data_IF_386175204073
#
_entry.id   IF_386175204073
#
_cell.length_a   1.000
_cell.length_b   1.000
_cell.length_c   1.000
_cell.angle_alpha   90.00
_cell.angle_beta   90.00
_cell.angle_gamma   90.00
#
_symmetry.space_group_name_H-M   'P 1'
#
loop_
_entity.id
_entity.type
_entity.pdbx_description
1 polymer ?
#
# COMPACT_ATOMS: atom_id res chain seq x y z
N UNK A 1 14.02 14.99 -11.14
CA UNK A 1 12.74 13.43 -10.71
C UNK A 1 14.11 13.30 -9.02
N UNK A 2 13.93 13.29 -8.47
CA UNK A 2 14.76 12.66 -7.32
C UNK A 2 14.29 11.50 -7.25
N UNK A 3 15.10 9.86 -7.70
CA UNK A 3 15.04 9.09 -7.83
C UNK A 3 14.77 8.24 -6.40
N UNK A 4 15.89 9.13 -5.39
CA UNK A 4 16.49 9.05 -3.91
C UNK A 4 15.65 8.68 -3.12
N UNK A 5 14.33 9.00 -2.95
CA UNK A 5 13.64 9.31 -1.46
C UNK A 5 13.34 7.68 -1.20
N UNK A 6 12.41 7.28 -2.51
CA UNK A 6 11.81 5.57 -2.39
C UNK A 6 12.73 4.72 -1.61
N UNK A 7 14.32 4.63 -2.84
CA UNK A 7 15.17 4.03 -2.75
C UNK A 7 15.79 3.83 -1.24
N UNK A 8 15.39 5.02 -0.42
CA UNK A 8 16.52 5.12 1.07
C UNK A 8 15.32 4.57 1.65
N UNK A 9 14.24 5.20 1.99
CA UNK A 9 13.15 4.18 2.62
C UNK A 9 13.65 2.78 2.79
N UNK A 10 13.69 1.79 1.87
CA UNK A 10 14.03 0.73 1.79
C UNK A 10 15.05 -0.36 1.79
N UNK A 11 16.18 0.19 2.09
CA UNK A 11 17.73 0.01 2.36
C UNK A 11 17.52 -0.70 3.62
N UNK A 12 16.81 0.10 4.77
CA UNK A 12 16.84 0.50 6.15
C UNK A 12 15.84 -0.84 6.45
N UNK A 13 14.59 -1.06 5.53
CA UNK A 13 13.78 -2.28 6.04
C UNK A 13 13.85 -3.94 5.84
N UNK A 14 14.86 -3.97 5.25
CA UNK A 14 14.96 -5.53 4.95
C UNK A 14 16.03 -6.28 6.21
N UNK A 15 16.98 -4.91 6.14
CA UNK A 15 17.47 -6.36 7.82
C UNK A 15 17.01 -6.57 8.94
N UNK A 16 15.58 -6.00 8.94
CA UNK A 16 15.15 -6.49 10.35
C UNK A 16 13.76 -7.58 9.92
N UNK A 17 13.62 -8.00 8.32
CA UNK A 17 12.74 -8.87 8.03
C UNK A 17 13.01 -10.49 8.08
N UNK A 18 14.35 -10.88 9.27
CA UNK A 18 14.59 -11.98 9.80
C UNK A 18 13.83 -11.91 11.42
N UNK A 19 13.56 -11.43 12.01
CA UNK A 19 13.25 -11.28 13.31
C UNK A 19 11.76 -11.17 13.88
N UNK A 20 10.58 -10.91 13.44
CA UNK A 20 9.41 -10.22 14.01
C UNK A 20 8.15 -10.81 13.15
N UNK A 21 7.96 -12.63 14.10
CA UNK A 21 7.08 -12.89 14.25
C UNK A 21 6.55 -12.96 15.80
N UNK A 22 5.97 -11.59 15.91
CA UNK A 22 4.82 -11.60 17.45
C UNK A 22 4.07 -10.33 16.48
N UNK A 23 2.78 -10.83 17.13
CA UNK A 23 1.14 -10.57 17.09
C UNK A 23 0.82 -9.38 17.69
N UNK A 24 0.63 -8.55 16.17
CA UNK A 24 -0.22 -6.97 16.61
C UNK A 24 -1.64 -7.24 16.99
N UNK A 25 -1.91 -6.62 17.84
CA UNK A 25 -3.59 -6.98 18.02
C UNK A 25 -4.22 -5.41 17.32
N UNK A 26 -4.69 -5.73 16.03
CA UNK A 26 -5.52 -4.43 15.95
C UNK A 26 -6.69 -4.21 16.30
N UNK A 27 -7.00 -3.69 17.05
CA UNK A 27 -8.36 -2.79 17.63
C UNK A 27 -9.38 -2.53 16.39
N UNK A 28 -10.48 -3.31 16.22
CA UNK A 28 -11.66 -3.04 15.23
C UNK A 28 -12.74 -2.67 16.42
N UNK A 29 -13.08 -1.37 15.71
CA UNK A 29 -14.16 -0.83 16.57
C UNK A 29 -14.90 -0.73 15.81
N UNK A 30 -15.99 -1.45 15.43
CA UNK A 30 -17.29 -1.58 15.15
C UNK A 30 -18.78 -0.24 15.24
N UNK A 31 -18.69 0.57 13.92
CA UNK A 31 -19.61 1.43 14.11
C UNK A 31 -20.76 0.59 14.02
N UNK A 32 -21.76 1.40 14.85
CA UNK A 32 -23.38 0.76 15.36
C UNK A 32 -23.84 1.48 13.91
N UNK A 33 -24.21 0.39 12.84
CA UNK A 33 -25.27 0.35 11.56
C UNK A 33 -26.23 0.78 12.12
N UNK A 34 -26.96 2.03 11.87
CA UNK A 34 -28.04 2.55 11.76
C UNK A 34 -28.66 2.08 10.33
N UNK A 35 -29.64 0.70 10.03
CA UNK A 35 -30.14 0.29 8.85
C UNK A 35 -30.63 1.42 7.64
N UNK A 36 -30.21 1.83 6.19
CA UNK A 36 -31.16 2.60 5.76
C UNK A 36 -30.91 2.00 4.45
N UNK A 37 -32.41 1.60 4.21
CA UNK A 37 -32.92 1.06 2.88
C UNK A 37 -32.36 0.89 1.72
N UNK A 38 -32.28 -0.54 1.14
CA UNK A 38 -31.45 -0.65 0.37
C UNK A 38 -31.98 -0.12 -1.05
N UNK A 39 -30.79 0.76 -1.86
CA UNK A 39 -30.68 1.44 -3.60
C UNK A 39 -30.47 -0.14 -3.86
N UNK A 40 -30.92 -0.24 -5.32
CA UNK A 40 -30.45 -0.80 -6.45
C UNK A 40 -29.05 -0.78 -6.81
N UNK A 41 -28.30 -1.64 -6.16
CA UNK A 41 -26.90 -1.99 -6.47
C UNK A 41 -26.65 -2.69 -7.69
N UNK A 42 -26.75 -1.50 -8.85
CA UNK A 42 -25.95 -1.92 -9.81
C UNK A 42 -24.75 -2.86 -9.73
N UNK A 43 -25.15 -4.22 -10.75
CA UNK A 43 -23.69 -4.98 -10.09
C UNK A 43 -22.34 -4.49 -10.10
N UNK A 44 -21.61 -3.85 -9.45
CA UNK A 44 -20.18 -3.82 -9.39
C UNK A 44 -19.78 -4.60 -9.86
N UNK A 45 -18.88 -4.15 -11.24
CA UNK A 45 -17.88 -5.36 -12.03
C UNK A 45 -16.56 -6.29 -10.85
N UNK A 46 -16.95 -7.05 -10.95
CA UNK A 46 -15.68 -7.56 -9.84
C UNK A 46 -14.45 -7.25 -9.87
N UNK A 47 -13.69 -6.93 -8.99
CA UNK A 47 -12.19 -6.55 -9.06
C UNK A 47 -11.36 -7.89 -9.14
N UNK A 48 -10.81 -7.52 -10.43
CA UNK A 48 -9.60 -9.04 -11.04
C UNK A 48 -9.50 -9.63 -9.79
N UNK A 49 -8.79 -8.94 -8.81
CA UNK A 49 -8.14 -9.66 -7.27
C UNK A 49 -8.78 -10.63 -6.34
N UNK A 50 -10.28 -9.86 -6.73
CA UNK A 50 -11.11 -10.73 -5.73
C UNK A 50 -11.47 -11.97 -6.57
N UNK A 51 -11.32 -12.36 -7.67
CA UNK A 51 -11.05 -13.99 -8.18
C UNK A 51 -10.56 -14.39 -8.06
N UNK A 52 -8.63 -14.17 -7.29
CA UNK A 52 -7.80 -14.76 -6.93
C UNK A 52 -7.79 -14.84 -5.57
N UNK A 53 -8.14 -13.83 -4.74
CA UNK A 53 -8.59 -13.86 -3.57
C UNK A 53 -9.39 -14.39 -2.93
N UNK A 54 -10.85 -15.06 -3.34
CA UNK A 54 -11.22 -15.98 -3.09
C UNK A 54 -11.38 -17.34 -3.89
N UNK A 55 -10.38 -17.67 -4.58
CA UNK A 55 -10.15 -18.73 -5.10
C UNK A 55 -9.06 -20.15 -3.99
N UNK A 56 -10.18 -20.80 -3.38
CA UNK A 56 -9.86 -21.86 -2.36
C UNK A 56 -8.69 -22.86 -3.27
N UNK A 57 -8.31 -22.93 -4.67
CA UNK A 57 -7.39 -23.50 -5.02
C UNK A 57 -6.13 -22.29 -6.33
N UNK A 58 -5.30 -22.31 -6.58
CA UNK A 58 -4.79 -21.81 -7.70
C UNK A 58 -5.27 -21.79 -8.78
N UNK A 59 -5.66 -20.56 -9.43
CA UNK A 59 -6.49 -20.78 -10.84
C UNK A 59 -5.15 -21.50 -12.06
N UNK A 60 -5.90 -22.60 -12.55
CA UNK A 60 -4.86 -23.05 -13.75
C UNK A 60 -5.19 -22.44 -14.66
N UNK A 61 -3.69 -21.92 -14.72
CA UNK A 61 -3.71 -21.62 -16.67
C UNK A 61 -2.31 -22.04 -16.50
N UNK A 62 -1.99 -22.38 -18.03
CA UNK A 62 -0.81 -22.01 -19.39
C UNK A 62 -0.18 -21.26 -18.45
N UNK A 63 1.10 -21.82 -17.99
CA UNK A 63 2.34 -21.10 -17.74
C UNK A 63 2.51 -19.75 -18.98
N UNK A 64 2.84 -20.02 -19.95
CA UNK A 64 2.88 -18.45 -21.00
C UNK A 64 1.71 -17.74 -20.27
N UNK A 65 0.50 -18.13 -20.56
CA UNK A 65 -0.50 -16.93 -20.00
C UNK A 65 -0.29 -16.16 -18.99
N UNK A 66 0.02 -16.84 -17.56
CA UNK A 66 -0.09 -16.36 -16.70
C UNK A 66 1.69 -15.37 -16.98
N UNK A 67 2.55 -15.89 -17.24
CA UNK A 67 3.85 -15.12 -17.73
C UNK A 67 3.35 -13.94 -18.43
N UNK A 68 2.56 -14.04 -19.49
CA UNK A 68 2.14 -12.78 -20.14
C UNK A 68 1.11 -11.80 -19.77
N UNK A 69 0.21 -12.46 -18.96
CA UNK A 69 -0.75 -11.69 -18.23
C UNK A 69 0.39 -11.02 -16.65
N UNK A 70 1.09 -11.60 -15.93
CA UNK A 70 1.61 -11.12 -14.95
C UNK A 70 2.72 -10.08 -15.55
N UNK A 71 3.22 -9.74 -16.53
CA UNK A 71 4.36 -9.17 -17.38
C UNK A 71 3.73 -7.64 -17.82
N UNK A 72 2.34 -7.87 -18.31
CA UNK A 72 1.66 -6.57 -19.31
C UNK A 72 0.81 -5.79 -17.77
N UNK A 73 0.37 -6.72 -16.56
CA UNK A 73 -0.09 -5.89 -14.90
C UNK A 73 1.38 -4.94 -14.61
N UNK A 74 2.54 -6.11 -14.37
CA UNK A 74 3.59 -5.52 -13.87
C UNK A 74 4.33 -4.09 -14.63
N UNK A 75 3.81 -4.28 -16.31
CA UNK A 75 4.57 -3.17 -17.40
C UNK A 75 3.64 -2.31 -16.74
N UNK A 76 2.47 -1.82 -16.62
CA UNK A 76 1.25 -0.62 -16.36
C UNK A 76 1.69 -0.55 -14.67
N UNK A 77 2.52 -0.82 -13.90
CA UNK A 77 2.81 -0.28 -12.64
C UNK A 77 4.24 0.14 -12.80
N UNK A 78 4.31 0.81 -12.04
CA UNK A 78 5.89 1.34 -12.14
C UNK A 78 6.98 0.53 -11.30
N UNK A 79 7.52 -0.78 -11.87
CA UNK A 79 9.01 -1.48 -11.85
C UNK A 79 10.13 -1.03 -11.45
N UNK A 80 10.65 -0.55 -10.04
CA UNK A 80 11.84 0.22 -9.71
C UNK A 80 12.77 -1.70 -8.94
N UNK A 81 13.93 -1.37 -9.76
CA UNK A 81 14.60 -2.36 -9.45
C UNK A 81 16.17 -1.73 -8.81
N UNK A 82 15.76 -2.29 -7.61
CA UNK A 82 16.82 -2.12 -6.64
C UNK A 82 17.63 -3.07 -6.30
N UNK A 83 19.14 -2.79 -5.49
CA UNK A 83 19.96 -3.48 -4.91
C UNK A 83 20.49 -3.00 -3.11
N UNK A 84 19.96 -4.12 -2.38
CA UNK A 84 20.85 -3.46 -1.55
C UNK A 84 21.43 -5.31 -0.74
N UNK A 85 22.78 -5.04 -0.30
CA UNK A 85 23.39 -6.20 0.17
C UNK A 85 23.71 -7.65 -0.29
N UNK A 86 23.40 -7.19 -1.68
CA UNK A 86 24.00 -8.03 -2.60
C UNK A 86 22.44 -8.92 -2.82
N UNK A 87 21.68 -8.33 -2.13
CA UNK A 87 19.75 -9.00 -2.81
C UNK A 87 19.72 -8.35 -3.95
N UNK A 88 19.03 -8.72 -4.71
CA UNK A 88 18.60 -7.85 -5.85
C UNK A 88 16.83 -8.38 -5.66
N UNK A 89 16.23 -6.77 -5.85
CA UNK A 89 14.76 -6.64 -5.74
C UNK A 89 14.04 -5.50 -6.14
N UNK A 90 13.00 -5.77 -6.63
CA UNK A 90 12.07 -5.13 -7.29
C UNK A 90 11.19 -4.71 -6.75
N UNK A 91 10.56 -3.38 -6.85
CA UNK A 91 9.51 -2.44 -6.25
C UNK A 91 8.70 -2.35 -7.14
N UNK A 92 7.38 -2.54 -6.68
CA UNK A 92 6.20 -1.94 -8.00
C UNK A 92 4.94 -1.78 -7.26
N UNK A 93 4.65 -0.38 -7.72
CA UNK A 93 3.96 0.55 -6.95
C UNK A 93 3.02 1.24 -8.27
N UNK A 94 1.98 1.65 -7.71
CA UNK A 94 1.10 2.40 -8.87
C UNK A 94 1.56 4.08 -9.42
N UNK A 95 1.89 4.15 -10.65
CA UNK A 95 2.42 5.12 -11.22
C UNK A 95 1.52 6.98 -10.51
N UNK A 96 0.36 6.63 -9.82
CA UNK A 96 -0.71 7.17 -8.94
C UNK A 96 0.33 7.41 -7.91
N UNK A 97 0.61 6.83 -7.25
CA UNK A 97 1.19 7.02 -5.53
C UNK A 97 2.81 8.14 -6.04
N UNK A 98 3.30 7.80 -6.91
CA UNK A 98 4.36 8.90 -6.99
C UNK A 98 3.77 9.94 -7.81
N UNK A 99 2.89 9.92 -8.55
CA UNK A 99 2.25 11.49 -8.86
C UNK A 99 1.81 11.98 -7.66
N UNK A 100 0.77 11.24 -6.40
CA UNK A 100 0.32 12.18 -5.20
C UNK A 100 1.91 12.73 -4.77
N UNK A 101 3.32 12.22 -4.63
CA UNK A 101 3.93 12.51 -3.59
C UNK A 101 4.86 13.31 -4.35
N UNK A 102 4.98 13.32 -5.84
CA UNK A 102 4.65 14.69 -6.63
C UNK A 102 4.01 15.92 -6.57
N UNK A 103 3.04 15.46 -6.47
CA UNK A 103 1.29 16.34 -6.31
C UNK A 103 1.93 17.05 -4.85
N UNK A 104 2.57 16.59 -3.68
CA UNK A 104 2.44 16.79 -2.34
C UNK A 104 0.98 16.87 -1.45
N UNK A 105 0.71 15.66 -2.07
CA UNK A 105 -0.54 14.99 -1.69
C UNK A 105 -0.02 13.68 -0.33
N UNK A 106 -0.65 13.91 0.82
CA UNK A 106 -0.69 13.05 1.49
C UNK A 106 -1.65 11.50 0.88
N UNK A 107 -0.89 10.32 1.27
CA UNK A 107 -2.15 9.04 0.23
C UNK A 107 -1.38 7.86 1.39
N UNK A 108 -2.09 7.23 0.73
CA UNK A 108 -1.73 5.51 1.46
C UNK A 108 -1.14 4.73 -0.13
N UNK A 109 0.30 4.04 0.07
CA UNK A 109 0.85 3.65 -0.75
C UNK A 109 0.73 2.24 -1.01
N UNK A 110 0.51 1.66 -1.55
CA UNK A 110 0.92 0.02 -1.29
C UNK A 110 1.99 -0.06 -2.44
N UNK A 111 2.71 -1.42 -2.24
CA UNK A 111 4.24 -1.48 -2.79
C UNK A 111 4.23 -3.22 -2.92
N UNK A 112 4.50 -3.57 -3.81
CA UNK A 112 4.86 -5.43 -3.98
C UNK A 112 6.16 -4.76 -3.96
N UNK A 113 6.88 -5.85 -2.88
CA UNK A 113 8.12 -6.01 -3.02
C UNK A 113 7.97 -8.10 -3.35
N UNK A 114 9.39 -7.78 -4.72
CA UNK A 114 10.09 -9.32 -4.85
C UNK A 114 11.39 -9.23 -5.10
N UNK A 115 11.94 -9.82 -3.96
CA UNK A 115 13.00 -10.65 -3.66
C UNK A 115 13.85 -11.37 -4.58
N UNK A 116 12.85 -12.21 -5.29
CA UNK A 116 13.75 -13.01 -6.07
C UNK A 116 12.56 -13.56 -7.18
N UNK A 117 12.84 -13.40 -8.40
CA UNK A 117 12.06 -14.41 -9.70
C UNK A 117 10.80 -14.59 -8.98
N UNK A 118 11.08 -15.97 -9.09
CA UNK A 118 10.49 -17.46 -8.39
C UNK A 118 9.86 -16.86 -6.50
N UNK A 119 10.37 -16.22 -6.07
CA UNK A 119 10.10 -15.85 -4.65
C UNK A 119 8.30 -15.53 -4.34
N UNK A 120 7.73 -15.50 -3.52
CA UNK A 120 6.31 -15.10 -3.35
C UNK A 120 6.72 -13.91 -2.85
N UNK A 121 5.61 -12.79 -3.52
CA UNK A 121 5.61 -11.76 -3.63
C UNK A 121 5.24 -10.86 -1.89
N UNK A 122 5.90 -9.63 -1.74
CA UNK A 122 5.57 -9.39 -0.28
C UNK A 122 4.99 -7.90 -0.44
N UNK A 123 3.84 -7.73 0.47
CA UNK A 123 2.87 -6.14 0.49
C UNK A 123 3.54 -5.25 1.69
N UNK A 124 3.90 -4.45 1.28
CA UNK A 124 4.11 -3.70 2.06
C UNK A 124 2.83 -2.23 2.12
N UNK A 125 2.53 -1.52 2.90
CA UNK A 125 1.95 -0.37 2.55
C UNK A 125 2.93 0.95 3.50
N UNK A 126 2.67 1.79 2.67
CA UNK A 126 3.52 3.31 2.78
C UNK A 126 2.40 4.46 3.34
N UNK A 127 2.19 4.81 4.71
CA UNK A 127 1.54 6.16 4.94
C UNK A 127 2.20 7.11 4.80
N UNK A 128 1.76 7.99 3.70
CA UNK A 128 2.62 9.23 3.26
C UNK A 128 1.99 10.56 3.82
N UNK A 129 2.40 10.97 5.06
CA UNK A 129 1.86 12.44 5.10
C UNK A 129 2.58 13.60 4.59
N UNK A 130 2.31 14.22 3.74
CA UNK A 130 3.55 15.60 3.29
C UNK A 130 2.56 16.68 3.84
N UNK A 131 2.74 17.81 4.51
CA UNK A 131 2.84 18.57 5.07
C UNK A 131 3.52 20.20 4.49
N UNK A 132 3.17 20.99 5.44
CA UNK A 132 3.70 22.61 5.60
C UNK A 132 5.02 22.20 6.83
N UNK A 133 4.61 21.50 7.72
CA UNK A 133 5.76 21.07 8.89
C UNK A 133 5.73 19.73 9.32
N UNK A 134 6.74 19.58 9.84
CA UNK A 134 6.68 18.09 10.53
C UNK A 134 5.71 18.09 11.17
N UNK A 135 4.53 16.81 11.27
CA UNK A 135 4.04 16.29 12.38
C UNK A 135 4.33 15.95 13.04
N UNK A 136 5.43 15.40 13.25
CA UNK A 136 5.85 14.03 14.40
C UNK A 136 5.14 12.58 14.40
N UNK A 137 4.58 12.30 13.10
CA UNK A 137 3.30 11.52 13.15
C UNK A 137 3.53 9.65 14.07
N UNK A 138 2.82 9.84 14.70
CA UNK A 138 2.53 8.38 15.45
C UNK A 138 1.61 7.91 15.27
N UNK A 139 0.36 8.08 14.48
CA UNK A 139 -0.74 7.23 14.35
C UNK A 139 -1.22 7.81 13.31
N UNK A 140 -1.97 6.83 12.56
CA UNK A 140 -2.66 6.79 11.46
C UNK A 140 -3.89 6.08 11.23
N UNK A 141 -5.17 6.66 11.03
CA UNK A 141 -6.42 6.62 10.87
C UNK A 141 -6.70 6.96 9.77
N UNK A 142 -7.99 5.59 9.23
CA UNK A 142 -8.44 5.32 8.11
C UNK A 142 -9.87 5.24 8.37
N UNK A 143 -10.67 5.85 7.98
CA UNK A 143 -12.33 6.04 8.43
C UNK A 143 -13.10 5.26 6.89
N UNK A 144 -13.16 4.27 7.00
CA UNK A 144 -14.02 3.52 5.79
C UNK A 144 -15.56 3.90 6.07
N UNK A 145 -16.93 3.72 5.14
CA UNK A 145 -18.08 3.80 5.68
C UNK A 145 -18.64 2.56 6.95
N UNK A 146 -17.75 1.23 6.90
CA UNK A 146 -18.45 0.60 7.96
C UNK A 146 -17.18 0.35 8.88
N UNK A 147 -15.54 0.80 8.74
CA UNK A 147 -14.70 0.16 9.83
C UNK A 147 -14.12 1.74 10.11
N UNK A 148 -13.26 1.36 11.12
CA UNK A 148 -11.90 2.72 11.35
C UNK A 148 -11.04 1.77 11.82
N UNK A 149 -9.86 1.80 11.10
CA UNK A 149 -8.35 1.43 11.49
C UNK A 149 -7.50 2.42 11.99
N UNK A 150 -6.62 1.76 12.91
CA UNK A 150 -5.41 2.77 13.76
C UNK A 150 -4.70 2.04 13.79
N UNK A 151 -3.40 2.63 12.98
CA UNK A 151 -2.55 2.31 13.31
C UNK A 151 -1.44 3.45 14.09
N UNK A 152 -0.50 2.68 15.12
CA UNK A 152 0.20 3.67 15.98
C UNK A 152 1.75 3.17 15.39
N UNK A 153 2.57 4.24 16.33
CA UNK A 153 3.89 3.78 16.13
C UNK A 153 4.32 2.72 15.95
N UNK A 154 3.88 2.30 17.32
CA UNK A 154 4.22 0.53 17.87
C UNK A 154 3.92 -0.20 16.40
N UNK A 155 3.07 -0.21 15.41
CA UNK A 155 2.39 -0.98 14.97
C UNK A 155 3.27 -1.21 13.08
N UNK A 156 4.39 0.15 13.04
CA UNK A 156 4.80 0.19 11.92
C UNK A 156 6.53 -0.58 11.67
N UNK A 157 6.58 -1.19 10.89
CA UNK A 157 7.99 -2.16 10.48
C UNK A 157 8.96 -1.35 10.82
N UNK A 158 8.93 0.02 11.12
CA UNK A 158 10.12 0.57 11.33
C UNK A 158 10.28 1.92 11.67
N UNK A 159 10.61 3.30 11.91
CA UNK A 159 10.88 4.52 12.53
C UNK A 159 10.11 5.25 11.63
N UNK A 160 9.01 6.22 11.59
CA UNK A 160 9.09 7.26 10.89
C UNK A 160 9.81 8.26 9.99
N UNK A 161 10.37 7.48 8.92
CA UNK A 161 10.72 8.66 7.75
C UNK A 161 10.82 9.91 7.78
N UNK A 162 11.64 10.73 7.74
CA UNK A 162 11.18 12.25 7.44
C UNK A 162 12.23 12.65 6.31
N UNK A 163 11.93 13.38 5.53
CA UNK A 163 12.71 13.94 3.92
C UNK A 163 11.67 15.20 4.07
N UNK A 164 12.34 16.14 3.23
CA UNK A 164 11.99 17.33 3.00
C UNK A 164 12.05 17.65 1.39
N UNK A 165 10.63 17.41 1.21
CA UNK A 165 10.29 17.15 -0.68
C UNK A 165 9.99 18.58 -0.89
N UNK A 166 11.01 19.40 -1.93
CA UNK A 166 10.96 20.71 -2.70
C UNK A 166 10.40 19.93 -4.42
N UNK A 167 9.56 21.07 -4.30
CA UNK A 167 8.56 20.91 -5.38
C UNK A 167 9.04 22.01 -6.03
N UNK A 168 8.93 21.71 -7.83
CA UNK A 168 9.18 23.20 -8.46
C UNK A 168 7.89 24.19 -8.45
N UNK A 169 8.74 25.38 -8.50
CA UNK A 169 7.36 26.12 -8.00
C UNK A 169 6.54 26.75 -7.08
N UNK A 170 7.00 25.59 -6.12
CA UNK A 170 5.87 25.56 -4.55
C UNK A 170 7.59 25.42 -3.08
N UNK A 171 6.60 26.30 -2.36
CA UNK A 171 7.28 25.94 -1.21
C UNK A 171 7.82 24.29 -0.77
N UNK A 172 8.68 24.34 0.06
CA UNK A 172 8.85 23.00 0.36
C UNK A 172 8.03 22.45 1.09
N UNK A 173 8.02 21.43 1.53
CA UNK A 173 7.18 20.09 2.08
C UNK A 173 7.93 19.09 3.12
N UNK A 174 7.27 19.32 4.01
CA UNK A 174 7.69 18.02 4.50
C UNK A 174 7.38 16.44 4.58
N UNK A 175 7.80 15.61 4.19
CA UNK A 175 7.37 14.58 3.93
C UNK A 175 7.68 13.59 5.64
N UNK A 176 6.54 12.63 5.81
CA UNK A 176 7.08 11.68 6.75
C UNK A 176 6.08 10.31 6.24
N UNK A 177 7.14 9.38 6.03
CA UNK A 177 6.73 8.34 5.44
C UNK A 177 6.34 6.73 6.75
N UNK A 178 5.95 6.61 6.80
CA UNK A 178 5.22 5.25 7.74
C UNK A 178 5.40 3.90 6.84
N UNK A 179 5.85 3.17 6.88
CA UNK A 179 6.12 1.77 6.19
C UNK A 179 5.66 0.54 7.14
N UNK A 180 4.59 -0.62 6.59
CA UNK A 180 4.46 -1.14 6.76
C UNK A 180 4.39 -2.77 6.14
N UNK A 181 4.74 -3.57 6.81
CA UNK A 181 4.66 -5.20 6.09
C UNK A 181 3.27 -5.48 6.31
N UNK A 182 2.05 -6.00 5.44
CA UNK A 182 1.20 -6.04 5.53
C UNK A 182 0.96 -7.64 5.86
N UNK A 183 -0.06 -7.32 6.78
CA UNK A 183 -0.94 -8.99 7.02
C UNK A 183 -1.92 -9.01 6.52
N UNK A 184 -2.61 -9.88 6.56
CA UNK A 184 -3.97 -10.53 6.15
C UNK A 184 -4.85 -9.46 6.89
N UNK A 185 -4.80 -8.45 7.65
CA UNK A 185 -5.85 -7.87 8.79
C UNK A 185 -5.57 -6.51 7.23
N UNK A 186 -4.29 -6.30 6.91
CA UNK A 186 -4.04 -4.70 6.44
C UNK A 186 -4.32 -4.93 4.37
N UNK A 187 -4.48 -6.28 4.37
CA UNK A 187 -5.33 -6.56 3.18
C UNK A 187 -6.84 -6.52 2.98
N UNK A 188 -7.58 -6.44 4.13
CA UNK A 188 -8.97 -6.91 4.37
C UNK A 188 -9.11 -4.76 4.11
N UNK A 189 -8.17 -4.66 5.19
CA UNK A 189 -8.33 -3.10 5.44
C UNK A 189 -8.51 -2.39 3.90
N UNK A 190 -7.64 -2.62 2.71
CA UNK A 190 -7.49 -2.41 1.49
C UNK A 190 -8.76 -2.87 0.64
N UNK A 191 -8.93 -3.82 1.02
CA UNK A 191 -10.30 -4.35 -0.05
C UNK A 191 -11.58 -3.41 0.55
N UNK A 192 -11.99 -3.12 2.27
CA UNK A 192 -12.69 -2.17 2.14
C UNK A 192 -12.44 -0.70 1.95
N UNK A 193 -11.38 -0.17 1.46
CA UNK A 193 -11.18 1.02 0.84
C UNK A 193 -12.33 1.19 -0.07
N UNK A 194 -11.35 -0.21 -1.26
CA UNK A 194 -11.73 0.04 -2.21
C UNK A 194 -13.48 -0.47 -1.99
N UNK A 195 -14.30 -0.77 -1.30
CA UNK A 195 -15.80 -1.12 -1.50
C UNK A 195 -16.24 0.29 -1.04
N UNK A 196 -15.54 1.16 -0.01
CA UNK A 196 -16.14 2.08 0.48
C UNK A 196 -16.65 3.04 -0.39
N UNK A 197 -18.07 4.33 -0.47
CA UNK A 197 -18.09 5.62 -1.00
C UNK A 197 -16.94 6.61 -1.05
N UNK A 198 -16.99 7.00 0.50
CA UNK A 198 -15.65 7.67 1.48
C UNK A 198 -15.00 7.16 2.07
N UNK A 199 -13.88 7.89 1.92
CA UNK A 199 -12.18 7.23 2.59
C UNK A 199 -12.22 8.37 3.29
N UNK A 200 -11.74 8.49 4.57
CA UNK A 200 -10.65 9.78 5.00
C UNK A 200 -9.61 8.79 5.73
N UNK A 201 -8.85 10.23 5.32
CA UNK A 201 -7.38 9.49 6.06
C UNK A 201 -6.87 10.26 7.04
N UNK A 202 -6.65 10.12 7.75
CA UNK A 202 -5.99 11.35 9.37
C UNK A 202 -4.83 10.28 9.86
N UNK A 203 -3.75 11.77 9.70
CA UNK A 203 -2.05 11.34 10.00
C UNK A 203 -2.21 12.02 11.70
N UNK A 204 -1.72 11.46 12.60
CA UNK A 204 -1.61 12.09 13.31
C UNK A 204 -0.78 12.13 14.90
N UNK A 205 -0.34 13.31 14.89
CA UNK A 205 0.69 12.97 16.42
C UNK A 205 -0.80 13.02 17.86
N UNK A 206 -0.78 11.53 17.59
CA UNK A 206 -1.64 11.72 19.49
C UNK A 206 -1.18 11.72 20.56
N UNK A 207 0.17 10.59 20.64
CA UNK A 207 0.36 11.15 21.91
C UNK A 207 0.96 12.29 22.45
N UNK A 208 0.77 13.23 22.74
CA UNK A 208 0.80 14.86 23.29
C UNK A 208 0.05 15.16 23.76
N UNK A 209 -0.23 16.22 24.97
CA UNK A 209 -1.00 16.92 25.68
C UNK A 209 -2.29 17.74 24.82
N UNK A 210 -1.83 18.25 23.38
CA UNK A 210 -2.20 18.71 22.29
C UNK A 210 -2.39 17.93 21.12
N UNK A 211 -3.35 16.80 20.88
CA UNK A 211 -2.92 16.12 19.49
C UNK A 211 -3.31 17.26 18.39
N UNK A 212 -2.50 16.81 17.34
CA UNK A 212 -2.32 17.76 15.94
C UNK A 212 -2.78 16.94 15.09
N UNK A 213 -3.57 16.82 14.10
CA UNK A 213 -3.69 16.10 13.34
C UNK A 213 -3.94 16.77 11.49
N UNK A 214 -3.81 16.01 10.41
CA UNK A 214 -4.45 16.59 8.80
C UNK A 214 -5.37 15.33 8.62
N UNK A 215 -6.44 15.68 7.94
CA UNK A 215 -6.85 15.01 7.21
C UNK A 215 -7.19 14.84 5.91
N UNK A 216 -7.60 14.36 5.12
CA UNK A 216 -7.20 14.38 3.54
C UNK A 216 -8.53 13.04 2.78
N UNK A 217 -9.73 13.41 2.29
CA UNK A 217 -10.25 12.44 1.54
C UNK A 217 -9.66 11.94 0.31
N UNK A 218 -9.45 10.43 0.59
CA UNK A 218 -9.03 9.69 -0.65
C UNK A 218 -9.98 9.87 -2.34
N UNK A 219 -9.31 10.45 -2.53
CA UNK A 219 -10.33 10.53 -4.36
C UNK A 219 -9.80 8.75 -4.70
N UNK A 220 -10.82 8.51 -6.07
CA UNK A 220 -11.34 7.49 -6.35
C UNK A 220 -9.96 6.80 -7.36
N UNK A 221 -9.27 8.30 -7.67
CA UNK A 221 -8.48 7.68 -8.13
C UNK A 221 -6.95 6.90 -8.09
N UNK A 222 -7.12 7.27 -6.42
CA UNK A 222 -5.79 6.55 -5.68
C UNK A 222 -6.75 5.42 -4.99
N UNK A 223 -8.37 5.16 -4.77
CA UNK A 223 -8.31 3.77 -4.98
C UNK A 223 -8.49 3.20 -5.76
N UNK A 224 -8.35 3.39 -7.44
CA UNK A 224 -7.57 2.56 -8.16
C UNK A 224 -6.11 2.57 -7.96
N UNK A 225 -5.20 3.22 -7.70
CA UNK A 225 -4.17 2.94 -7.55
C UNK A 225 -3.78 1.43 -6.74
N UNK A 226 -4.57 1.83 -5.60
CA UNK A 226 -4.60 0.04 -4.83
C UNK A 226 -5.23 -0.84 -4.93
N UNK A 227 -6.06 -0.64 -6.31
CA UNK A 227 -6.43 -2.02 -6.87
C UNK A 227 -5.46 -2.97 -7.70
N UNK A 228 -4.99 -1.91 -8.53
CA UNK A 228 -4.01 -2.11 -8.99
C UNK A 228 -2.74 -2.85 -8.91
N UNK A 229 -2.10 -2.60 -7.30
CA UNK A 229 -1.27 -2.95 -6.67
C UNK A 229 -1.63 -4.65 -6.14
N UNK A 230 -2.62 -4.64 -5.46
CA UNK A 230 -3.56 -5.17 -4.99
C UNK A 230 -3.86 -6.59 -6.24
N UNK A 231 -4.29 -6.07 -7.38
CA UNK A 231 -4.34 -7.25 -8.78
C UNK A 231 -3.07 -7.69 -9.08
N UNK A 232 -1.66 -7.08 -8.97
CA UNK A 232 -0.45 -7.22 -9.20
C UNK A 232 -0.11 -8.56 -8.31
N UNK A 233 -0.05 -8.36 -7.08
CA UNK A 233 -0.25 -9.00 -6.22
C UNK A 233 -0.24 -10.15 -6.07
N UNK A 234 -2.01 -10.19 -6.06
CA UNK A 234 -2.34 -11.81 -6.16
C UNK A 234 -2.27 -12.40 -7.36
N UNK A 235 -2.32 -11.69 -8.53
CA UNK A 235 -1.50 -12.57 -10.01
C UNK A 235 -0.03 -13.16 -9.85
N UNK A 236 0.96 -12.08 -9.18
CA UNK A 236 2.14 -12.99 -8.93
C UNK A 236 1.80 -13.79 -7.55
N UNK A 237 1.19 -13.74 -6.79
CA UNK A 237 0.76 -15.47 -6.10
C UNK A 237 0.34 -16.38 -6.35
N UNK A 238 -0.56 -16.19 -7.08
CA UNK A 238 -1.29 -17.57 -7.92
C UNK A 238 -0.53 -17.71 -9.10
N UNK A 239 0.43 -17.18 -9.93
CA UNK A 239 1.52 -17.73 -10.64
C UNK A 239 2.82 -18.74 -10.39
N UNK A 240 3.01 -19.56 -11.11
CA UNK A 240 4.20 -20.86 -10.77
C UNK A 240 5.14 -19.69 -11.19
N UNK A 241 6.06 -20.66 -10.02
CA UNK A 241 7.43 -19.90 -10.56
C UNK A 241 8.20 -19.55 -11.43
N UNK A 242 7.73 -20.57 -12.56
CA UNK A 242 8.35 -20.30 -13.44
C UNK A 242 7.85 -19.24 -14.43
N UNK A 243 6.56 -18.97 -14.22
CA UNK A 243 6.22 -17.60 -15.00
C UNK A 243 6.27 -16.68 -14.63
N UNK A 244 6.55 -16.60 -12.85
CA UNK A 244 7.21 -15.31 -12.09
C UNK A 244 8.25 -15.05 -13.01
N UNK A 245 9.07 -15.91 -12.82
CA UNK A 245 10.43 -15.27 -13.14
C UNK A 245 11.04 -14.90 -14.86
N UNK A 246 9.66 -15.47 -15.31
CA UNK A 246 10.03 -15.44 -17.01
C UNK A 246 8.76 -13.50 -17.31
N UNK A 247 8.45 -13.31 -16.32
CA UNK A 247 7.23 -12.15 -16.05
C UNK A 247 8.54 -11.13 -16.01
N UNK A 248 9.76 -11.28 -14.77
CA UNK A 248 10.72 -10.26 -14.30
C UNK A 248 11.37 -9.88 -15.11
N UNK A 249 12.05 -11.40 -15.89
CA UNK A 249 13.26 -11.15 -16.87
C UNK A 249 12.78 -10.54 -18.28
#
# INVERSE_FOLDING_TARGET
MNKRAIAGALLLGLSVLLLASCGSVSTLETKAVTQTTASEATAAEEQPYEQYRNATEKIKKPEEQQAEELKKVLQQLNPQYGKADELDFWWVTSPRCIENEAAGKSCIAPMLGILAPSADPVLFIAFNYIGGEYMDMDTVEIHTDEYKYTYSSGTFSMEVQKDKVTFQNSPDKMEETALRLATDDDIDMLVDILKSDEVLLRFEKFNTAKPIWEECTMPEEDKQAIADVLNAYYLYLNASEMARAKAIS
#
